data_IF_106857693974
#
_entry.id   IF_106857693974
#
_cell.length_a   1.000
_cell.length_b   1.000
_cell.length_c   1.000
_cell.angle_alpha   90.00
_cell.angle_beta   90.00
_cell.angle_gamma   90.00
#
_symmetry.space_group_name_H-M   'P 1'
#
loop_
_entity.id
_entity.type
_entity.pdbx_description
1 polymer ?
#
# COMPACT_ATOMS: atom_id res chain seq x y z
N UNK A 1 2.43 -15.26 11.02
CA UNK A 1 3.36 -15.76 11.37
C UNK A 1 3.67 -16.83 11.69
N UNK A 2 2.81 -17.43 12.84
CA UNK A 2 2.94 -18.32 13.25
C UNK A 2 2.43 -19.40 12.54
N UNK A 3 1.29 -19.35 11.91
CA UNK A 3 1.11 -20.88 10.82
C UNK A 3 2.31 -20.86 10.07
N UNK A 4 2.82 -19.98 8.80
CA UNK A 4 3.90 -19.68 8.30
C UNK A 4 5.21 -20.37 8.87
N UNK A 5 5.52 -20.01 10.08
CA UNK A 5 7.07 -20.99 10.65
C UNK A 5 5.96 -21.41 11.15
N UNK A 6 4.91 -22.51 10.95
CA UNK A 6 5.01 -23.55 11.30
C UNK A 6 5.16 -24.84 10.11
N UNK A 7 5.32 -24.08 8.90
CA UNK A 7 5.02 -24.55 7.31
C UNK A 7 3.54 -25.10 7.40
N UNK A 8 2.48 -24.49 8.05
CA UNK A 8 1.07 -24.63 8.15
C UNK A 8 0.21 -23.76 7.12
N UNK A 9 0.75 -24.12 5.59
CA UNK A 9 0.22 -23.38 4.36
C UNK A 9 -1.05 -23.17 4.66
N UNK A 10 -2.09 -24.70 4.89
CA UNK A 10 -3.25 -24.51 4.55
C UNK A 10 -3.82 -23.64 5.48
N UNK A 11 -3.50 -23.54 6.94
CA UNK A 11 -3.95 -22.71 8.07
C UNK A 11 -3.54 -20.89 7.80
N UNK A 12 -2.23 -20.79 7.07
CA UNK A 12 -2.22 -19.82 6.57
C UNK A 12 -2.89 -19.10 5.71
N UNK A 13 -3.39 -19.73 4.68
CA UNK A 13 -4.25 -19.72 3.82
C UNK A 13 -5.55 -19.27 4.37
N UNK A 14 -6.07 -19.71 4.88
CA UNK A 14 -7.37 -19.87 5.92
C UNK A 14 -7.33 -18.51 6.76
N UNK A 15 -6.45 -18.25 7.27
CA UNK A 15 -6.64 -16.95 8.18
C UNK A 15 -5.99 -15.67 7.37
N UNK A 16 -5.34 -15.79 6.26
CA UNK A 16 -5.45 -14.46 5.33
C UNK A 16 -6.45 -14.44 4.36
N UNK A 17 -7.25 -15.64 3.57
CA UNK A 17 -8.80 -15.21 3.29
C UNK A 17 -9.38 -15.08 3.96
N UNK A 18 -9.43 -15.29 5.59
CA UNK A 18 -10.48 -14.43 6.18
C UNK A 18 -10.66 -13.23 6.46
N UNK A 19 -8.82 -12.31 6.69
CA UNK A 19 -8.60 -11.02 7.12
C UNK A 19 -8.71 -10.31 5.85
N UNK A 20 -8.56 -10.66 4.81
CA UNK A 20 -8.19 -9.98 3.12
C UNK A 20 -9.80 -9.95 2.36
N UNK A 21 -10.82 -11.07 2.76
CA UNK A 21 -11.90 -11.80 2.39
C UNK A 21 -11.75 -11.30 0.77
N UNK A 22 -10.42 -11.83 0.22
CA UNK A 22 -10.02 -12.36 -0.83
C UNK A 22 -9.92 -13.82 -1.06
N UNK A 23 -10.47 -14.39 -2.20
CA UNK A 23 -10.24 -15.95 -2.30
C UNK A 23 -8.46 -16.50 -2.12
N UNK A 24 -7.75 -17.23 -1.37
CA UNK A 24 -6.14 -17.78 -1.45
C UNK A 24 -6.01 -18.70 -1.77
N UNK A 25 -7.06 -19.68 -2.31
CA UNK A 25 -6.91 -21.05 -2.41
C UNK A 25 -5.72 -21.10 -3.96
N UNK A 26 -5.33 -22.35 -4.01
CA UNK A 26 -4.02 -22.13 -4.17
C UNK A 26 -2.77 -21.58 -4.18
N UNK A 27 -2.75 -20.46 -3.50
CA UNK A 27 -1.71 -19.33 -3.39
C UNK A 27 -0.76 -19.80 -2.81
N UNK A 28 1.07 -19.77 -3.27
CA UNK A 28 2.23 -20.68 -2.64
C UNK A 28 2.04 -19.45 -1.09
N UNK A 29 2.83 -20.08 -0.12
CA UNK A 29 3.41 -19.87 0.60
C UNK A 29 3.99 -17.84 0.79
N UNK A 30 5.24 -17.76 -1.00
CA UNK A 30 5.43 -16.38 -1.13
C UNK A 30 4.38 -15.71 -1.41
N UNK A 31 3.64 -16.24 -2.41
CA UNK A 31 2.19 -15.31 -2.61
C UNK A 31 1.45 -15.05 -1.53
N UNK A 32 1.23 -15.81 -0.28
CA UNK A 32 0.27 -15.69 0.63
C UNK A 32 1.44 -14.44 1.66
N UNK A 33 2.50 -14.50 1.28
CA UNK A 33 3.52 -13.51 2.44
C UNK A 33 3.22 -12.16 1.75
N UNK A 34 3.71 -12.18 0.36
CA UNK A 34 3.19 -10.98 -0.98
C UNK A 34 1.95 -10.13 -0.53
N UNK A 35 0.59 -10.74 -0.42
CA UNK A 35 -0.54 -10.39 -0.14
C UNK A 35 -0.78 -9.73 0.69
N UNK A 36 -0.07 -10.70 2.33
CA UNK A 36 -0.40 -9.88 3.55
C UNK A 36 0.85 -8.71 3.69
N UNK A 37 1.89 -8.59 3.25
CA UNK A 37 2.20 -7.20 3.56
C UNK A 37 1.63 -6.24 2.87
N UNK A 38 1.42 -6.38 1.23
CA UNK A 38 0.98 -5.43 0.31
C UNK A 38 -0.48 -4.93 1.11
N UNK A 39 -1.09 -6.05 1.47
CA UNK A 39 -2.34 -5.47 2.20
C UNK A 39 -1.98 -4.74 3.87
N UNK A 40 -0.99 -5.29 4.37
CA UNK A 40 -1.05 -4.54 5.50
C UNK A 40 -0.89 -2.71 5.71
N UNK A 41 0.44 -3.18 4.64
CA UNK A 41 1.08 -1.28 4.08
C UNK A 41 0.12 -0.70 3.79
N UNK A 42 -0.78 -0.82 2.76
CA UNK A 42 -2.48 -0.43 2.14
C UNK A 42 -3.59 -0.09 3.14
N UNK A 43 -3.27 -1.28 3.99
CA UNK A 43 -4.50 -0.44 4.92
C UNK A 43 -4.02 0.15 6.46
N UNK A 44 -2.69 0.07 6.41
CA UNK A 44 -1.76 0.57 7.80
C UNK A 44 -1.61 2.33 7.51
N UNK A 45 -1.31 2.38 5.96
CA UNK A 45 -1.78 4.03 5.37
C UNK A 45 -2.81 4.41 5.67
N UNK A 46 -3.92 4.09 4.92
CA UNK A 46 -5.09 4.23 5.27
C UNK A 46 -5.94 4.64 6.43
N UNK A 47 -5.50 3.23 7.25
CA UNK A 47 -6.47 3.63 8.91
C UNK A 47 -5.66 4.35 9.77
N UNK A 48 -4.52 4.59 9.86
CA UNK A 48 -3.22 5.09 10.35
C UNK A 48 -3.08 6.20 9.94
N UNK A 49 -1.72 6.50 9.05
CA UNK A 49 -1.22 7.86 8.85
C UNK A 49 -1.61 8.22 7.85
N UNK A 50 -2.48 8.04 6.95
CA UNK A 50 -4.11 9.32 6.22
C UNK A 50 -4.69 9.85 7.73
N UNK A 51 -5.12 8.93 8.40
CA UNK A 51 -6.09 9.59 9.85
C UNK A 51 -4.75 10.58 10.41
N UNK A 52 -3.76 10.05 11.07
CA UNK A 52 -2.92 11.33 11.11
C UNK A 52 -2.69 12.60 10.37
N UNK A 53 -2.14 12.22 9.55
CA UNK A 53 -2.48 13.46 8.78
C UNK A 53 -3.59 14.97 8.37
N UNK A 54 -4.77 13.96 8.40
CA UNK A 54 -5.95 14.81 8.33
C UNK A 54 -5.81 15.73 9.93
N UNK A 55 -5.82 14.76 11.03
CA UNK A 55 -5.36 14.97 12.37
C UNK A 55 -4.51 16.64 12.75
N UNK A 56 -3.92 16.38 12.29
CA UNK A 56 -2.88 17.67 12.60
C UNK A 56 -3.04 19.05 11.81
N UNK A 57 -4.40 18.88 10.85
CA UNK A 57 -4.48 19.76 10.11
C UNK A 57 -5.41 20.57 11.02
N UNK A 58 -5.69 22.42 10.74
CA UNK A 58 -5.80 23.04 12.06
C UNK A 58 -7.33 22.58 13.04
N UNK A 59 -8.33 21.88 11.38
CA UNK A 59 -9.37 21.82 12.10
C UNK A 59 -9.82 20.58 12.96
N UNK A 60 -8.34 19.67 13.24
CA UNK A 60 -8.53 18.79 14.08
C UNK A 60 -9.06 17.54 13.74
N UNK A 61 -10.17 17.07 14.59
CA UNK A 61 -10.72 15.87 14.54
C UNK A 61 -11.68 15.74 13.39
N UNK A 62 -12.46 17.20 13.37
CA UNK A 62 -13.63 17.04 12.42
C UNK A 62 -12.79 16.74 11.05
N UNK A 63 -11.94 17.00 10.51
CA UNK A 63 -10.86 16.45 9.39
C UNK A 63 -10.53 14.81 9.28
N UNK A 64 -10.23 14.46 10.46
CA UNK A 64 -10.23 12.61 10.61
C UNK A 64 -11.13 12.04 10.09
N UNK A 65 -12.41 12.37 10.62
CA UNK A 65 -13.64 12.10 10.42
C UNK A 65 -13.69 12.37 9.08
N UNK A 66 -13.79 13.35 8.42
CA UNK A 66 -14.03 13.44 6.76
C UNK A 66 -13.40 12.72 5.92
N UNK A 67 -11.97 12.70 5.86
CA UNK A 67 -11.00 11.33 5.57
C UNK A 67 -11.59 10.04 5.72
N UNK A 68 -11.84 9.78 7.13
CA UNK A 68 -12.35 8.25 7.11
C UNK A 68 -13.54 7.61 6.56
N UNK A 69 -14.82 8.82 6.56
CA UNK A 69 -16.42 9.33 5.81
C UNK A 69 -15.66 9.07 3.96
N UNK A 70 -14.94 9.49 3.59
CA UNK A 70 -14.58 9.71 2.19
C UNK A 70 -13.83 8.43 1.87
N UNK A 71 -12.85 7.42 2.71
CA UNK A 71 -12.27 6.49 2.60
C UNK A 71 -13.61 5.19 2.45
N UNK A 72 -14.55 5.43 2.83
CA UNK A 72 -15.89 4.35 3.68
C UNK A 72 -16.62 4.50 2.58
N UNK A 73 -16.54 5.79 1.70
CA UNK A 73 -17.64 5.40 0.84
C UNK A 73 -17.40 5.21 -0.19
N UNK A 74 -15.69 5.86 -0.69
CA UNK A 74 -15.29 5.50 -1.87
C UNK A 74 -15.04 3.37 -1.78
N UNK A 75 -14.84 3.39 -1.03
CA UNK A 75 -14.68 1.71 -0.79
C UNK A 75 -16.50 0.87 -0.78
N UNK A 76 -17.12 1.82 0.00
CA UNK A 76 -18.69 0.87 -0.40
C UNK A 76 -19.10 1.14 -1.63
N UNK A 77 -18.73 2.36 -2.89
CA UNK A 77 -18.92 2.42 -4.21
C UNK A 77 -18.54 1.37 -5.25
N UNK A 78 -17.29 0.92 -4.52
CA UNK A 78 -16.20 0.08 -5.42
C UNK A 78 -15.73 -0.97 -5.19
N UNK A 79 -16.26 -1.69 -4.61
CA UNK A 79 -16.03 -3.10 -3.79
C UNK A 79 -17.16 -3.77 -4.31
N UNK A 80 -18.42 -3.34 -4.54
CA UNK A 80 -19.48 -4.22 -5.80
C UNK A 80 -18.89 -4.24 -6.93
N UNK A 81 -18.63 -5.19 -7.48
CA UNK A 81 -18.21 -5.41 -9.12
C UNK A 81 -19.58 -5.26 -9.95
N UNK A 82 -20.97 -4.80 -9.10
CA UNK A 82 -21.60 -4.26 -9.92
C UNK A 82 -22.18 -2.84 -10.21
N UNK A 83 -21.20 -1.96 -9.19
CA UNK A 83 -21.25 -0.91 -9.18
C UNK A 83 -19.78 -0.32 -8.84
N UNK A 84 -18.96 -0.83 -9.41
CA UNK A 84 -17.44 -0.90 -10.06
C UNK A 84 -17.91 -0.31 -11.24
N UNK A 85 -17.22 1.03 -11.44
CA UNK A 85 -17.75 2.02 -12.73
C UNK A 85 -18.74 2.81 -12.75
N UNK A 86 -19.66 2.74 -11.74
CA UNK A 86 -20.69 3.97 -11.87
C UNK A 86 -19.99 5.31 -12.44
N UNK A 87 -20.69 6.42 -12.21
CA UNK A 87 -20.20 7.67 -12.25
C UNK A 87 -19.79 8.66 -11.13
N UNK A 88 -21.05 7.85 -10.01
CA UNK A 88 -20.47 8.63 -8.68
C UNK A 88 -19.43 7.57 -7.57
N UNK A 89 -19.22 6.27 -7.93
CA UNK A 89 -17.66 5.48 -7.70
C UNK A 89 -16.82 6.16 -8.21
N UNK A 90 -16.75 6.61 -9.60
CA UNK A 90 -15.85 6.86 -10.20
C UNK A 90 -15.42 7.97 -9.49
N UNK A 91 -16.59 9.23 -9.28
CA UNK A 91 -16.91 10.63 -8.43
C UNK A 91 -16.33 10.23 -7.18
N UNK A 92 -16.74 9.62 -6.40
CA UNK A 92 -16.11 9.07 -4.90
C UNK A 92 -14.19 8.69 -5.27
N UNK A 93 -14.26 7.77 -5.84
CA UNK A 93 -12.40 7.48 -6.48
C UNK A 93 -11.30 8.59 -6.48
N UNK A 94 -12.35 9.46 -7.19
CA UNK A 94 -11.49 10.92 -7.70
C UNK A 94 -11.55 11.88 -6.55
N UNK A 95 -12.18 12.01 -5.99
CA UNK A 95 -12.39 12.67 -5.13
C UNK A 95 -11.23 12.37 -3.95
N UNK A 96 -11.47 11.09 -3.33
CA UNK A 96 -10.64 10.34 -2.48
C UNK A 96 -9.60 10.30 -3.08
N UNK A 97 -9.11 10.00 -4.01
CA UNK A 97 -7.55 10.76 -4.90
C UNK A 97 -6.74 11.70 -4.86
N UNK A 98 -7.80 12.80 -4.66
CA UNK A 98 -7.27 14.52 -4.43
C UNK A 98 -7.31 14.34 -2.68
N UNK A 99 -7.89 13.58 -1.87
CA UNK A 99 -7.47 13.90 -0.37
C UNK A 99 -6.21 13.05 0.15
N UNK A 100 -6.27 11.71 -0.78
CA UNK A 100 -5.09 11.18 -0.28
C UNK A 100 -3.99 11.87 -0.76
N UNK A 101 -3.95 12.14 -2.11
CA UNK A 101 -2.92 12.77 -2.78
C UNK A 101 -1.50 12.87 -1.96
N UNK A 102 -1.84 13.96 -0.89
CA UNK A 102 -0.73 14.43 -0.32
C UNK A 102 -0.48 13.52 1.31
N UNK A 103 -1.63 12.50 2.11
CA UNK A 103 -0.85 11.84 2.81
C UNK A 103 -0.07 10.70 2.59
N UNK A 104 -0.53 10.01 1.13
CA UNK A 104 0.54 8.90 0.43
C UNK A 104 1.99 9.35 0.44
N UNK A 105 1.94 10.42 -0.49
CA UNK A 105 3.31 11.22 -0.48
C UNK A 105 4.22 10.93 0.83
N UNK A 106 3.33 11.61 1.79
CA UNK A 106 4.08 11.53 3.22
C UNK A 106 4.50 10.69 3.74
N UNK A 107 3.59 9.15 3.77
CA UNK A 107 4.07 8.14 4.31
C UNK A 107 4.89 7.46 3.44
N UNK A 108 5.22 7.66 1.71
CA UNK A 108 6.13 6.86 1.15
C UNK A 108 7.83 7.50 1.82
N UNK A 109 7.56 9.10 2.19
CA UNK A 109 8.53 9.36 2.73
C UNK A 109 9.16 9.19 3.89
N UNK A 110 8.05 8.78 5.19
CA UNK A 110 8.10 8.40 6.21
C UNK A 110 8.50 6.91 6.22
N UNK A 111 8.33 5.60 5.37
CA UNK A 111 8.97 4.72 5.29
C UNK A 111 10.41 4.44 4.41
N UNK A 112 10.69 5.46 3.72
CA UNK A 112 12.18 5.68 3.32
C UNK A 112 12.88 6.33 4.60
N UNK A 113 12.51 7.23 5.64
CA UNK A 113 12.92 7.62 6.31
C UNK A 113 13.32 7.01 7.87
N UNK A 114 12.71 5.65 7.95
CA UNK A 114 12.31 4.94 8.48
C UNK A 114 13.46 3.04 8.23
N UNK A 115 13.46 2.84 6.65
CA UNK A 115 14.08 1.78 6.16
C UNK A 115 15.02 2.54 5.89
N UNK A 116 15.46 2.00 4.29
CA UNK A 116 16.39 1.82 3.47
C UNK A 116 15.76 2.91 2.71
N UNK A 117 16.43 4.53 2.93
CA UNK A 117 15.94 5.82 2.24
C UNK A 117 16.31 5.22 0.78
N UNK A 118 17.18 5.33 -0.11
CA UNK A 118 17.73 4.70 -1.56
C UNK A 118 17.01 4.16 -1.91
N UNK A 119 16.78 2.69 -1.45
CA UNK A 119 16.55 1.62 -2.11
C UNK A 119 14.21 2.21 -2.56
N UNK A 120 13.75 2.71 -1.34
CA UNK A 120 12.32 3.41 -1.35
C UNK A 120 12.40 4.42 -2.02
N UNK A 121 13.37 5.40 -2.13
CA UNK A 121 13.01 6.90 -3.45
C UNK A 121 13.82 5.91 -4.49
N UNK A 122 14.38 5.62 -4.86
CA UNK A 122 15.00 4.72 -6.15
C UNK A 122 13.37 3.99 -6.84
N UNK A 123 12.78 2.88 -5.94
CA UNK A 123 11.69 1.90 -6.28
C UNK A 123 10.62 3.08 -6.59
N UNK A 124 9.82 3.91 -5.76
CA UNK A 124 9.17 4.77 -5.51
C UNK A 124 9.17 5.91 -6.81
N UNK A 125 10.20 6.35 -7.39
CA UNK A 125 10.17 7.10 -8.64
C UNK A 125 10.35 5.98 -9.54
N UNK A 126 10.75 5.26 -9.68
CA UNK A 126 11.06 4.14 -11.10
C UNK A 126 9.81 3.57 -11.34
N UNK A 127 9.40 3.33 -10.52
CA UNK A 127 8.14 1.72 -10.43
C UNK A 127 6.49 2.37 -10.21
N UNK A 128 6.69 3.46 -8.89
CA UNK A 128 4.87 3.60 -8.94
C UNK A 128 4.12 3.99 -9.96
N UNK A 129 4.73 4.74 -10.89
CA UNK A 129 3.61 4.81 -11.96
C UNK A 129 3.43 4.00 -12.77
N UNK A 130 4.20 2.44 -12.78
CA UNK A 130 3.66 1.40 -13.43
C UNK A 130 2.28 0.99 -12.94
N UNK A 131 1.94 1.60 -11.73
CA UNK A 131 0.98 0.30 -10.91
C UNK A 131 -1.01 0.76 -11.69
N UNK A 132 -1.30 -0.05 -11.57
CA UNK A 132 -3.03 0.66 -11.93
C UNK A 132 -3.79 1.65 -10.91
N UNK A 133 -3.38 1.56 -10.01
CA UNK A 133 -3.31 2.45 -8.53
C UNK A 133 -2.37 3.17 -8.20
N UNK A 134 -1.99 4.58 -8.58
CA UNK A 134 -1.16 5.04 -8.74
C UNK A 134 -0.40 5.16 -6.82
N UNK A 135 -1.84 5.79 -5.76
CA UNK A 135 -1.45 5.90 -4.60
C UNK A 135 -0.99 4.53 -4.05
N UNK A 136 -1.40 3.18 -4.30
CA UNK A 136 -1.02 1.84 -3.71
C UNK A 136 0.43 1.62 -4.35
N UNK A 137 0.58 2.13 -5.60
CA UNK A 137 2.06 1.68 -6.06
C UNK A 137 3.01 2.95 -5.64
N UNK A 138 2.60 3.94 -4.99
CA UNK A 138 3.36 4.52 -4.21
C UNK A 138 3.93 3.49 -2.97
N UNK A 139 2.76 3.66 -2.00
CA UNK A 139 2.88 2.75 -0.79
C UNK A 139 3.65 1.37 -0.99
N UNK A 140 3.32 0.86 -1.95
CA UNK A 140 3.75 -0.41 -1.92
C UNK A 140 5.40 -0.65 -2.62
N UNK A 141 5.37 0.38 -3.83
CA UNK A 141 7.30 0.78 -4.24
C UNK A 141 7.74 0.99 -3.24
N UNK A 142 7.48 2.31 -1.89
CA UNK A 142 8.44 2.89 -1.01
C UNK A 142 8.55 1.85 -0.32
N UNK A 143 7.68 1.03 0.38
CA UNK A 143 7.78 0.11 1.62
C UNK A 143 7.96 -0.93 1.16
N UNK A 144 8.25 -1.44 -0.02
CA UNK A 144 8.84 -2.39 -0.77
C UNK A 144 10.33 -2.10 -0.94
N UNK A 145 10.97 -0.94 -1.26
CA UNK A 145 11.98 -0.74 -1.52
C UNK A 145 12.29 -0.43 -0.24
N UNK A 146 12.01 0.09 0.66
CA UNK A 146 12.33 0.16 2.14
C UNK A 146 12.69 -0.99 2.98
N UNK A 147 12.34 -2.20 2.80
CA UNK A 147 12.44 -3.44 3.30
C UNK A 147 13.89 -4.28 2.28
N UNK A 148 13.57 -3.77 1.29
CA UNK A 148 14.42 -4.92 0.32
C UNK A 148 13.28 -5.84 -0.41
N UNK A 149 11.91 -6.09 0.08
CA UNK A 149 11.28 -7.12 -0.70
C UNK A 149 10.50 -6.39 -2.01
N UNK A 150 10.25 -7.54 -2.99
CA UNK A 150 9.36 -7.21 -4.06
C UNK A 150 8.01 -7.40 -3.87
N UNK A 151 7.26 -6.66 -4.14
CA UNK A 151 5.71 -6.35 -3.54
C UNK A 151 5.28 -6.22 -5.50
N UNK A 152 3.93 -6.36 -5.67
CA UNK A 152 3.19 -6.47 -6.62
C UNK A 152 3.06 -7.58 -7.50
N UNK A 153 1.99 -8.08 -7.88
CA UNK A 153 2.06 -8.61 -8.95
C UNK A 153 1.97 -8.21 -10.50
N UNK A 154 2.95 -8.74 -11.65
CA UNK A 154 2.95 -8.85 -13.02
C UNK A 154 1.30 -7.96 -13.67
N UNK A 155 0.46 -8.69 -12.92
CA UNK A 155 -0.88 -7.80 -13.59
C UNK A 155 -1.43 -6.15 -12.84
N UNK A 156 -0.70 -5.89 -11.35
CA UNK A 156 -1.05 -5.30 -10.80
C UNK A 156 0.31 -3.87 -11.15
N UNK A 157 1.25 -4.44 -11.38
CA UNK A 157 2.12 -3.62 -12.14
C UNK A 157 2.37 -3.18 -13.53
N UNK A 158 0.97 -3.71 -14.19
CA UNK A 158 0.77 -3.50 -15.81
C UNK A 158 -0.12 -2.62 -15.77
N UNK A 159 -0.14 -0.98 -15.43
CA UNK A 159 -0.84 0.22 -16.18
C UNK A 159 -0.72 0.11 -17.55
N UNK A 160 -2.04 0.89 -18.00
CA UNK A 160 -2.18 1.45 -19.07
C UNK A 160 -1.60 1.91 -20.27
N UNK A 161 -0.80 1.28 -20.79
CA UNK A 161 -0.07 0.86 -22.23
C UNK A 161 -1.53 -0.11 -22.68
N UNK A 162 -2.11 0.25 -23.43
CA UNK A 162 -3.52 -0.10 -23.91
C UNK A 162 -2.96 -1.73 -25.25
N UNK A 163 -2.15 -2.33 -24.53
CA UNK A 163 -1.33 -3.54 -25.24
C UNK A 163 -2.98 -4.49 -25.25
N UNK A 164 -3.38 -4.47 -26.69
CA UNK A 164 -4.46 -5.41 -26.43
C UNK A 164 -3.92 -6.83 -26.13
N UNK A 165 -5.04 -7.86 -26.05
CA UNK A 165 -4.92 -9.28 -25.04
C UNK A 165 -4.02 -10.11 -26.52
N UNK A 166 -3.85 -9.36 -27.84
CA UNK A 166 -3.52 -10.09 -28.84
C UNK A 166 -2.27 -10.37 -29.41
N UNK A 167 -1.44 -9.01 -28.25
CA UNK A 167 -0.16 -9.11 -28.62
C UNK A 167 1.04 -10.24 -27.93
N UNK A 168 0.20 -11.23 -28.05
CA UNK A 168 1.21 -12.95 -28.04
C UNK A 168 2.28 -13.29 -29.02
N UNK A 169 2.74 -12.22 -29.38
CA UNK A 169 4.15 -12.57 -30.82
C UNK A 169 4.41 -11.49 -30.45
N UNK A 170 4.66 -10.34 -29.88
CA UNK A 170 5.73 -9.50 -29.90
C UNK A 170 7.22 -9.24 -29.05
N UNK A 171 8.30 -9.94 -29.66
CA UNK A 171 9.40 -10.39 -29.01
C UNK A 171 9.47 -10.51 -27.26
N UNK A 172 9.72 -11.48 -26.44
CA UNK A 172 9.60 -12.18 -25.76
C UNK A 172 11.20 -11.28 -24.87
N UNK A 173 11.94 -10.85 -25.91
CA UNK A 173 13.67 -10.70 -25.49
C UNK A 173 13.87 -9.23 -25.43
N UNK A 174 12.97 -7.76 -25.10
CA UNK A 174 12.92 -6.62 -25.31
C UNK A 174 11.99 -6.15 -24.30
N UNK A 175 11.75 -6.78 -23.92
CA UNK A 175 10.88 -6.58 -21.73
C UNK A 175 11.98 -7.12 -21.42
N UNK A 176 13.12 -6.20 -21.22
CA UNK A 176 13.65 -5.33 -19.56
C UNK A 176 12.64 -4.70 -19.09
N UNK A 177 11.41 -5.39 -19.03
CA UNK A 177 10.82 -4.95 -17.78
C UNK A 177 11.84 -5.06 -16.08
N UNK A 178 12.19 -4.09 -16.12
CA UNK A 178 12.98 -4.04 -14.91
C UNK A 178 12.49 -4.34 -13.52
N UNK A 179 12.47 -5.91 -13.34
CA UNK A 179 11.75 -6.68 -12.19
C UNK A 179 12.15 -5.46 -11.17
N UNK A 180 10.88 -5.22 -10.25
CA UNK A 180 11.14 -4.20 -9.12
C UNK A 180 12.20 -4.82 -7.87
N UNK A 181 13.22 -4.28 -7.84
CA UNK A 181 14.35 -4.56 -7.27
C UNK A 181 13.88 -5.26 -5.04
N UNK A 182 14.31 -6.00 -5.06
CA UNK A 182 14.53 -6.77 -3.93
C UNK A 182 14.04 -8.45 -4.05
N UNK A 183 13.97 -9.12 -2.57
CA UNK A 183 13.81 -10.66 -3.13
C UNK A 183 12.84 -10.80 -2.50
N UNK A 184 12.46 -12.35 -3.04
CA UNK A 184 10.87 -12.41 -3.12
C UNK A 184 10.36 -12.48 -1.65
N UNK A 185 9.29 -12.02 -1.14
CA UNK A 185 8.47 -12.36 0.08
C UNK A 185 8.36 -13.35 1.05
N UNK A 186 9.14 -13.50 1.97
CA UNK A 186 9.46 -14.37 2.58
C UNK A 186 9.03 -14.43 4.36
N UNK A 187 8.81 -14.93 5.12
CA UNK A 187 8.20 -15.03 6.82
C UNK A 187 8.64 -13.56 7.07
N UNK A 188 9.91 -13.81 6.86
CA UNK A 188 10.89 -12.76 7.44
C UNK A 188 10.70 -10.88 6.68
N UNK A 189 10.17 -11.54 5.71
CA UNK A 189 9.28 -9.98 5.23
C UNK A 189 7.94 -9.79 5.66
N UNK A 190 7.29 -10.58 6.25
CA UNK A 190 5.87 -9.90 7.39
C UNK A 190 6.39 -9.36 8.90
N UNK A 191 7.67 -9.98 9.49
CA UNK A 191 8.37 -9.37 10.39
C UNK A 191 9.17 -7.78 10.32
N UNK A 192 9.76 -7.65 9.05
CA UNK A 192 10.50 -6.47 8.76
C UNK A 192 9.29 -5.42 8.56
N UNK A 193 8.35 -6.26 8.09
CA UNK A 193 7.13 -5.23 7.73
C UNK A 193 6.33 -4.74 9.12
N UNK A 194 6.13 -5.30 10.33
CA UNK A 194 5.52 -4.87 11.36
C UNK A 194 6.83 -3.97 11.78
N UNK A 195 8.18 -4.48 11.74
CA UNK A 195 9.19 -3.31 12.01
C UNK A 195 9.38 -1.87 11.69
N UNK A 196 9.12 -1.77 10.22
CA UNK A 196 8.66 -0.50 9.58
C UNK A 196 7.55 -0.20 9.79
N UNK A 197 6.27 -0.47 9.90
CA UNK A 197 5.23 -0.25 10.44
C UNK A 197 5.21 0.70 11.84
N UNK A 198 5.78 -0.27 12.34
CA UNK A 198 5.78 0.56 14.32
C UNK A 198 7.10 1.67 14.03
N UNK A 199 7.77 1.48 13.68
CA UNK A 199 9.21 2.84 13.72
C UNK A 199 8.55 4.13 12.83
N UNK A 200 7.64 3.67 11.59
CA UNK A 200 6.80 4.96 10.98
C UNK A 200 5.67 5.43 12.13
N UNK A 201 4.95 4.82 12.85
CA UNK A 201 4.14 5.63 13.78
C UNK A 201 4.91 5.79 14.70
N UNK A 202 6.17 5.52 15.50
CA UNK A 202 6.55 6.24 16.37
C UNK A 202 6.69 7.99 15.36
N UNK A 203 7.66 7.96 14.54
CA UNK A 203 8.08 9.04 13.60
C UNK A 203 6.65 9.71 13.56
N UNK A 204 5.74 9.42 13.43
CA UNK A 204 4.54 10.07 13.56
C UNK A 204 3.73 10.62 14.90
N UNK A 205 3.83 9.80 15.59
CA UNK A 205 3.97 10.51 17.18
C UNK A 205 4.47 10.95 17.38
N UNK A 206 5.79 11.17 17.15
CA UNK A 206 6.99 11.90 17.18
C UNK A 206 6.52 13.61 16.72
N UNK A 207 5.60 13.41 15.86
CA UNK A 207 5.62 14.54 14.75
C UNK A 207 4.25 15.36 15.65
N UNK A 208 3.75 14.73 16.13
CA UNK A 208 2.24 15.31 16.99
C UNK A 208 2.62 15.48 18.14
N UNK A 209 3.32 15.04 18.77
CA UNK A 209 4.25 15.42 19.76
C UNK A 209 4.71 17.07 19.75
N UNK A 210 5.72 17.01 18.90
CA UNK A 210 6.21 18.63 18.41
C UNK A 210 5.12 19.02 18.21
N UNK A 211 3.94 18.89 16.93
CA UNK A 211 3.12 20.36 16.12
C UNK A 211 2.10 20.31 17.63
N UNK A 212 2.20 19.41 18.66
CA UNK A 212 0.56 19.65 19.99
C UNK A 212 1.66 20.84 20.67
N UNK A 213 3.06 20.43 20.97
CA UNK A 213 3.85 21.48 21.93
C UNK A 213 3.92 22.75 21.09
N UNK A 214 4.26 23.11 19.92
CA UNK A 214 4.34 23.74 18.99
C UNK A 214 3.31 25.31 19.44
N UNK A 215 2.04 24.51 19.15
CA UNK A 215 0.47 25.08 19.12
C UNK A 215 0.20 25.43 20.18
N UNK A 216 0.64 24.50 22.04
CA UNK A 216 1.08 25.06 23.14
C UNK A 216 1.89 26.57 23.88
N UNK A 217 3.16 26.33 23.08
CA UNK A 217 3.83 27.20 23.26
C UNK A 217 4.49 28.60 22.67
N UNK A 218 2.95 28.55 21.44
CA UNK A 218 3.14 29.58 20.32
C UNK A 218 1.96 30.53 20.72
#
# INVERSE_FOLDING_TARGET
QIALNAGDEPAARALLAEWTRTDTVGMDATEICRLAVEKSLVTTHRNVFGVFFWFLMPLGPACAVMYRVAEYLARAWNEPDHMRGEAFGQFAAKAFYWIDWLPVRLTAVAFAVVGNFEDAIYAWRNFAHRWADEPKGIILTAGGGAMGVRLGTPHENASRLGLPADAATVDIADADAEVLPGEEPNVRALQSTVGLVWRALLLWMMLLLLFSSAVWLG
#
